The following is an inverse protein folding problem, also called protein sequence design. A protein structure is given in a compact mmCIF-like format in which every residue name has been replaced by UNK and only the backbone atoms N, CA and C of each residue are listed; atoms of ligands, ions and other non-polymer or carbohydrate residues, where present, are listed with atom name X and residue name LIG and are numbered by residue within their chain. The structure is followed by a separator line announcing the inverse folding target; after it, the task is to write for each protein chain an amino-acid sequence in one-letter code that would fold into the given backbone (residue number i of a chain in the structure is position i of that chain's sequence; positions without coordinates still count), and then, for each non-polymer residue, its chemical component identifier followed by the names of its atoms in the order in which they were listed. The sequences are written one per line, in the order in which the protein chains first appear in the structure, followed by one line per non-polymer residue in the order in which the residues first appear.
data_IF_732165930441
#
_entry.id   IF_732165930441
#
_cell.length_a   1.000
_cell.length_b   1.000
_cell.length_c   1.000
_cell.angle_alpha   90.00
_cell.angle_beta   90.00
_cell.angle_gamma   90.00
#
_symmetry.space_group_name_H-M   'P 1'
#
loop_
_entity.id
_entity.type
_entity.pdbx_description
1 polymer ?
#
# COMPACT_ATOMS: atom_id res chain seq x y z
N UNK A 1 -57.40 41.51 3.28
CA UNK A 1 -57.83 39.78 3.72
C UNK A 1 -56.43 39.29 4.40
N UNK A 2 -56.40 38.99 5.24
CA UNK A 2 -56.10 37.77 5.95
C UNK A 2 -56.68 36.28 5.27
N UNK A 3 -55.83 35.45 5.16
CA UNK A 3 -56.03 34.38 5.85
C UNK A 3 -54.81 33.38 6.08
N UNK A 4 -54.31 32.64 7.36
CA UNK A 4 -53.62 32.15 7.94
C UNK A 4 -54.00 30.53 7.48
N UNK A 5 -53.52 29.58 7.58
CA UNK A 5 -54.10 27.95 7.80
C UNK A 5 -52.68 27.31 7.08
N UNK A 6 -51.56 26.93 8.07
CA UNK A 6 -51.55 25.32 8.93
C UNK A 6 -51.33 24.20 7.92
N UNK A 7 -50.05 23.64 7.72
CA UNK A 7 -49.51 22.62 7.44
C UNK A 7 -49.36 21.86 8.63
N UNK A 8 -50.31 20.92 9.11
CA UNK A 8 -49.79 19.89 9.63
C UNK A 8 -49.53 18.63 8.92
N UNK A 9 -48.17 18.00 9.62
CA UNK A 9 -47.94 16.17 9.57
C UNK A 9 -47.95 15.54 8.06
N UNK A 10 -46.96 15.34 7.63
CA UNK A 10 -46.95 13.93 7.65
C UNK A 10 -45.49 13.38 7.26
N UNK A 11 -45.15 12.92 8.36
CA UNK A 11 -43.84 11.99 8.82
C UNK A 11 -44.57 10.85 7.80
N UNK A 12 -43.13 10.84 7.35
CA UNK A 12 -43.52 9.20 6.35
C UNK A 12 -42.17 8.73 6.69
N UNK A 13 -42.21 7.61 7.56
CA UNK A 13 -41.87 6.72 8.18
C UNK A 13 -40.80 6.18 7.43
N UNK A 14 -39.64 5.93 8.05
CA UNK A 14 -38.23 5.46 7.40
C UNK A 14 -38.57 4.41 8.04
N UNK A 15 -38.98 2.86 7.60
CA UNK A 15 -38.81 1.60 8.90
C UNK A 15 -37.33 1.25 8.39
N UNK A 16 -36.50 0.52 9.55
CA UNK A 16 -35.65 -0.40 9.27
C UNK A 16 -35.38 -0.42 8.41
N UNK A 17 -34.50 -0.84 6.98
CA UNK A 17 -33.35 -1.44 6.57
C UNK A 17 -32.94 -1.20 5.86
N UNK A 18 -31.54 -1.06 5.40
CA UNK A 18 -30.58 -1.10 4.31
C UNK A 18 -30.49 0.79 3.89
N UNK A 19 -29.73 1.41 5.06
CA UNK A 19 -28.54 2.25 4.65
C UNK A 19 -27.04 1.63 4.51
N UNK A 20 -26.97 1.17 3.60
CA UNK A 20 -25.78 0.70 3.03
C UNK A 20 -25.25 2.26 2.78
N UNK A 21 -24.39 2.12 4.06
CA UNK A 21 -23.36 3.27 4.04
C UNK A 21 -22.18 3.14 2.80
N UNK A 22 -22.52 3.54 1.91
CA UNK A 22 -21.32 3.71 0.50
C UNK A 22 -20.17 4.17 1.75
N UNK A 23 -19.44 3.73 1.68
CA UNK A 23 -17.37 3.86 2.08
C UNK A 23 -17.53 4.69 1.34
N UNK A 24 -17.63 5.97 2.23
CA UNK A 24 -17.63 7.29 1.17
C UNK A 24 -16.10 7.20 0.95
N UNK A 25 -15.49 6.71 -0.24
CA UNK A 25 -14.03 7.19 -0.41
C UNK A 25 -13.75 8.23 -0.17
N UNK A 26 -12.58 7.96 0.69
CA UNK A 26 -11.84 9.74 0.86
C UNK A 26 -11.24 10.11 -0.40
N UNK A 27 -11.67 11.31 -1.04
CA UNK A 27 -10.89 11.57 -1.96
C UNK A 27 -9.51 11.32 -1.98
N UNK A 28 -8.53 11.23 -2.69
CA UNK A 28 -7.11 11.26 -3.08
C UNK A 28 -7.02 13.27 -2.33
N UNK A 29 -5.63 12.92 -2.35
CA UNK A 29 -5.27 14.65 -1.79
C UNK A 29 -4.97 15.14 -3.05
N UNK A 30 -5.58 15.95 -3.55
CA UNK A 30 -4.76 16.72 -4.84
C UNK A 30 -3.37 16.55 -5.00
N UNK A 31 -2.55 16.53 -6.13
CA UNK A 31 -1.38 16.41 -6.08
C UNK A 31 -0.77 17.92 -6.60
N UNK A 32 0.26 18.51 -6.09
CA UNK A 32 1.03 19.39 -6.71
C UNK A 32 1.82 19.59 -8.07
N UNK A 33 1.55 20.35 -9.06
CA UNK A 33 2.02 20.01 -10.69
C UNK A 33 3.92 19.65 -10.32
N UNK A 34 4.27 18.92 -10.99
CA UNK A 34 5.75 18.10 -10.71
C UNK A 34 6.02 17.02 -9.82
N UNK A 35 4.85 16.51 -9.05
CA UNK A 35 4.65 15.84 -8.24
C UNK A 35 3.86 14.43 -8.67
N UNK A 36 3.97 13.39 -8.04
CA UNK A 36 3.46 12.19 -8.09
C UNK A 36 3.85 11.10 -6.83
N UNK A 37 2.42 10.46 -6.53
CA UNK A 37 2.26 9.76 -5.02
C UNK A 37 2.29 8.52 -5.75
N UNK A 38 3.18 7.70 -4.48
CA UNK A 38 3.53 6.28 -4.62
C UNK A 38 3.11 5.68 -3.22
N UNK A 39 2.12 4.87 -3.21
CA UNK A 39 1.47 4.27 -2.28
C UNK A 39 2.17 2.56 -2.14
N UNK A 40 3.04 2.28 -1.17
CA UNK A 40 3.55 1.32 -0.70
C UNK A 40 2.40 0.33 -0.44
N UNK A 41 2.21 -1.24 -0.63
CA UNK A 41 1.69 -2.24 0.09
C UNK A 41 2.33 -3.74 0.16
N UNK A 42 2.15 -4.85 0.10
CA UNK A 42 2.71 -5.83 0.47
C UNK A 42 1.18 -6.80 0.58
N UNK A 43 1.29 -7.86 -0.18
CA UNK A 43 0.32 -8.83 -0.26
C UNK A 43 1.07 -10.25 0.26
N UNK A 44 0.26 -11.36 -0.01
CA UNK A 44 0.78 -12.80 -0.40
C UNK A 44 1.25 -13.67 0.71
N UNK A 45 1.95 -13.40 1.69
CA UNK A 45 2.45 -13.56 3.22
C UNK A 45 2.03 -12.16 4.36
N UNK A 46 2.24 -12.64 5.37
CA UNK A 46 2.00 -12.11 6.76
C UNK A 46 3.40 -11.07 6.84
N UNK A 47 4.44 -10.97 6.21
CA UNK A 47 5.70 -11.12 6.37
C UNK A 47 6.26 -9.06 6.20
N UNK A 48 6.56 -8.69 6.96
CA UNK A 48 7.55 -7.41 6.45
C UNK A 48 8.41 -7.21 5.31
N UNK A 49 8.15 -6.37 4.39
CA UNK A 49 8.93 -5.57 3.53
C UNK A 49 8.66 -4.93 3.64
N UNK A 50 10.66 -4.16 3.82
CA UNK A 50 11.80 -3.03 3.71
C UNK A 50 11.92 -2.93 2.51
N UNK A 51 11.56 -1.36 2.24
CA UNK A 51 11.86 -1.12 0.86
C UNK A 51 12.22 0.49 1.02
N UNK A 52 13.15 0.74 -0.44
CA UNK A 52 13.90 1.93 -0.58
C UNK A 52 13.77 2.52 -1.63
N UNK A 53 14.09 4.09 -1.94
CA UNK A 53 13.42 4.48 -3.57
C UNK A 53 15.50 5.32 -4.15
N UNK A 54 15.59 5.13 -5.07
CA UNK A 54 16.75 5.71 -5.83
C UNK A 54 16.12 6.55 -6.72
N UNK A 55 16.60 8.05 -7.12
CA UNK A 55 16.69 8.66 -8.39
C UNK A 55 17.65 8.58 -9.09
N UNK A 56 18.78 7.99 -8.73
CA UNK A 56 19.91 7.86 -9.31
C UNK A 56 19.68 6.93 -10.75
N UNK A 57 20.59 7.28 -12.26
CA UNK A 57 20.64 6.72 -12.90
C UNK A 57 21.16 5.20 -13.07
N UNK A 58 22.40 5.22 -12.31
CA UNK A 58 23.18 4.11 -12.43
C UNK A 58 22.02 2.47 -11.37
N UNK A 59 22.05 1.66 -11.57
CA UNK A 59 21.30 0.19 -10.93
C UNK A 59 21.77 0.47 -10.27
N UNK A 60 20.31 0.18 -8.83
CA UNK A 60 20.80 0.14 -7.52
C UNK A 60 21.69 1.09 -6.51
N UNK A 61 22.06 1.90 -7.05
CA UNK A 61 23.06 3.05 -6.34
C UNK A 61 21.74 4.23 -5.99
N UNK A 62 22.38 4.77 -4.44
CA UNK A 62 21.64 5.74 -4.08
C UNK A 62 20.21 5.28 -3.50
N UNK A 63 19.67 4.24 -3.21
CA UNK A 63 19.17 4.08 -2.38
C UNK A 63 18.74 4.43 -1.18
N UNK A 64 18.04 5.14 -0.86
CA UNK A 64 17.89 5.55 0.32
C UNK A 64 16.08 4.69 0.89
N UNK A 65 16.53 4.17 1.90
CA UNK A 65 15.53 3.66 2.70
C UNK A 65 13.98 4.41 2.74
N UNK A 66 12.95 4.20 2.58
CA UNK A 66 11.75 4.59 2.72
C UNK A 66 11.05 3.96 3.94
N UNK A 67 11.18 2.93 4.16
CA UNK A 67 9.67 2.41 5.10
C UNK A 67 9.71 0.96 4.76
N UNK A 68 9.11 0.52 5.77
CA UNK A 68 8.24 -0.79 6.22
C UNK A 68 6.91 -1.18 5.78
N UNK A 69 6.16 -2.14 5.25
CA UNK A 69 4.64 -2.15 5.30
C UNK A 69 4.47 -4.01 5.42
N UNK A 70 3.37 -4.14 5.59
CA UNK A 70 3.23 -5.48 5.63
C UNK A 70 1.80 -5.79 5.28
N UNK A 71 1.17 -7.31 4.80
CA UNK A 71 -0.21 -7.53 4.34
C UNK A 71 -0.82 -7.32 5.71
N UNK A 72 -1.66 -6.40 6.17
CA UNK A 72 -2.64 -6.08 7.35
C UNK A 72 -3.81 -6.86 7.22
N UNK A 73 -4.41 -6.81 6.14
CA UNK A 73 -5.69 -7.08 5.16
C UNK A 73 -5.45 -8.72 5.05
N UNK A 74 -4.27 -9.56 4.81
CA UNK A 74 -4.53 -10.67 4.75
C UNK A 74 -3.99 -11.31 6.25
N UNK A 75 -3.53 -10.65 7.13
CA UNK A 75 -3.80 -11.04 9.02
C UNK A 75 -4.93 -10.89 9.31
N UNK A 76 -5.47 -10.19 8.85
CA UNK A 76 -7.11 -9.98 9.44
C UNK A 76 -7.90 -11.43 8.95
N UNK A 77 -7.93 -11.52 7.75
CA UNK A 77 -8.44 -12.70 7.15
C UNK A 77 -7.78 -13.93 7.66
N UNK A 78 -6.75 -14.40 8.15
CA UNK A 78 -6.02 -15.83 8.22
C UNK A 78 -5.80 -16.13 9.91
N UNK A 79 -5.83 -14.58 10.66
CA UNK A 79 -5.98 -14.99 11.88
C UNK A 79 -7.49 -14.50 13.09
N UNK A 80 -7.38 -15.22 14.35
CA UNK A 80 -8.54 -14.63 15.34
C UNK A 80 -7.78 -12.82 15.26
N UNK A 81 -9.47 -12.29 15.61
CA UNK A 81 -9.69 -10.72 15.47
C UNK A 81 -8.24 -10.38 16.62
N UNK A 82 -8.49 -10.82 17.93
CA UNK A 82 -7.63 -10.75 19.18
C UNK A 82 -6.04 -10.90 18.29
N UNK A 83 -5.61 -12.20 17.61
CA UNK A 83 -4.44 -11.92 17.43
C UNK A 83 -3.92 -11.14 16.54
N UNK A 84 -4.83 -10.88 15.32
CA UNK A 84 -4.68 -9.49 14.25
C UNK A 84 -4.04 -8.81 14.79
N UNK A 85 -5.18 -8.02 15.83
CA UNK A 85 -4.42 -6.75 16.15
C UNK A 85 -3.32 -6.89 17.07
N UNK A 86 -3.10 -7.84 18.01
CA UNK A 86 -1.69 -8.22 18.39
C UNK A 86 -0.47 -8.06 17.57
N UNK A 87 -0.84 -8.86 16.67
CA UNK A 87 0.59 -8.77 15.86
C UNK A 87 0.30 -7.39 14.81
N UNK A 88 -0.73 -6.68 14.22
CA UNK A 88 -0.97 -5.40 13.80
C UNK A 88 -0.11 -4.19 14.87
N UNK A 89 -0.20 -4.68 16.07
CA UNK A 89 0.46 -3.35 17.37
C UNK A 89 1.66 -3.35 17.06
N UNK A 90 2.07 -4.60 17.42
CA UNK A 90 3.66 -5.51 17.27
C UNK A 90 4.26 -5.01 16.00
N UNK A 91 4.38 -4.94 14.82
CA UNK A 91 4.53 -4.71 13.64
C UNK A 91 4.29 -2.84 13.55
N UNK A 92 3.36 -2.02 14.10
CA UNK A 92 3.14 -1.22 14.27
C UNK A 92 4.69 -0.30 15.20
N UNK A 93 4.44 -0.67 16.41
CA UNK A 93 5.32 -0.46 17.50
C UNK A 93 6.81 -0.79 17.27
N UNK A 94 7.30 -2.32 17.23
CA UNK A 94 8.06 -2.72 17.36
C UNK A 94 8.82 -2.74 15.97
N UNK A 95 8.60 -2.71 15.09
CA UNK A 95 8.92 -3.09 13.60
C UNK A 95 9.01 -1.71 13.11
N UNK A 96 7.97 -0.58 13.05
CA UNK A 96 7.89 0.41 13.03
C UNK A 96 7.41 0.26 11.00
N UNK A 97 6.39 -0.91 11.03
CA UNK A 97 5.93 -1.27 9.76
C UNK A 97 4.57 -0.77 9.79
N UNK A 98 4.09 -0.60 8.43
CA UNK A 98 2.85 -0.10 8.36
C UNK A 98 1.46 -0.97 7.17
N UNK A 99 0.55 -0.76 7.13
CA UNK A 99 -0.21 -2.22 6.13
C UNK A 99 -0.50 -1.26 5.19
N UNK A 100 0.25 0.12 4.83
CA UNK A 100 0.51 0.78 3.20
C UNK A 100 1.00 2.13 3.73
N UNK A 101 2.03 2.55 2.85
CA UNK A 101 2.83 4.00 2.94
C UNK A 101 2.17 4.82 1.91
N UNK A 102 1.85 6.09 1.80
CA UNK A 102 2.09 6.64 0.95
C UNK A 102 3.26 7.60 0.91
N UNK A 103 4.04 7.95 -0.39
CA UNK A 103 4.85 9.25 -0.18
C UNK A 103 5.14 9.86 -1.73
N UNK A 104 5.44 11.13 -1.70
CA UNK A 104 5.48 12.05 -2.75
C UNK A 104 6.84 11.80 -3.42
N UNK A 105 6.98 11.35 -4.48
CA UNK A 105 8.23 11.79 -5.40
C UNK A 105 8.30 12.66 -6.62
N UNK A 106 9.49 13.10 -6.79
CA UNK A 106 9.37 14.23 -8.19
C UNK A 106 8.69 13.24 -9.26
N UNK A 107 7.83 14.25 -10.66
CA UNK A 107 7.44 13.23 -11.45
C UNK A 107 8.72 13.42 -12.85
N UNK A 108 8.33 13.25 -13.72
CA UNK A 108 9.18 12.89 -14.92
C UNK A 108 10.57 12.88 -14.87
N UNK A 109 11.27 12.17 -13.56
CA UNK A 109 12.49 12.10 -13.32
C UNK A 109 12.47 10.52 -13.29
N UNK A 110 13.38 9.91 -13.61
CA UNK A 110 13.45 8.29 -13.11
C UNK A 110 13.48 7.77 -11.55
N UNK A 111 12.58 6.88 -11.03
CA UNK A 111 12.38 6.50 -10.01
C UNK A 111 13.10 4.61 -10.05
N UNK A 112 14.02 4.56 -9.24
CA UNK A 112 14.18 3.01 -8.75
C UNK A 112 13.71 2.87 -7.54
N UNK A 113 12.60 1.42 -7.37
CA UNK A 113 12.22 1.04 -6.09
C UNK A 113 12.38 -0.19 -5.90
N UNK A 114 13.22 -0.87 -4.52
CA UNK A 114 13.67 -1.98 -3.98
C UNK A 114 12.76 -2.42 -2.83
N UNK A 115 12.28 -3.73 -3.02
CA UNK A 115 11.50 -3.68 -1.98
C UNK A 115 12.14 -5.60 -1.45
N UNK A 116 12.22 -5.75 -0.31
CA UNK A 116 13.53 -6.75 0.17
C UNK A 116 12.83 -7.51 2.10
N UNK A 117 12.44 -8.70 2.15
CA UNK A 117 11.79 -9.12 2.82
C UNK A 117 12.86 -10.07 3.40
N UNK A 118 13.78 -10.04 4.90
CA UNK A 118 13.98 -10.98 5.45
C UNK A 118 13.24 -11.64 7.00
N UNK A 119 13.52 -12.84 7.08
CA UNK A 119 12.54 -13.25 8.35
C UNK A 119 13.43 -14.33 8.89
N UNK A 120 12.91 -14.08 10.55
CA UNK A 120 14.02 -15.49 11.00
C UNK A 120 12.67 -15.51 12.49
N UNK A 121 11.78 -16.89 12.61
CA UNK A 121 10.99 -16.83 13.57
C UNK A 121 11.53 -18.03 14.17
N UNK A 122 11.41 -17.64 15.24
CA UNK A 122 12.43 -18.77 16.76
C UNK A 122 11.14 -19.09 17.60
N UNK A 123 10.26 -20.30 17.43
CA UNK A 123 8.92 -20.14 17.52
C UNK A 123 9.40 -21.86 18.57
N UNK A 124 10.39 -21.84 19.91
CA UNK A 124 10.31 -22.96 20.40
C UNK A 124 11.55 -23.80 19.32
N UNK A 125 11.49 -25.40 19.66
CA UNK A 125 12.26 -25.64 18.21
C UNK A 125 12.61 -25.78 17.61
N UNK A 126 11.31 -24.87 16.69
CA UNK A 126 11.52 -24.68 15.52
C UNK A 126 12.00 -23.28 15.15
N UNK A 127 12.93 -23.45 13.65
CA UNK A 127 13.32 -22.52 13.51
C UNK A 127 13.15 -22.33 12.32
N UNK A 128 12.23 -21.34 11.86
CA UNK A 128 12.03 -20.97 10.42
C UNK A 128 12.54 -19.81 9.63
N UNK A 129 13.40 -19.96 8.59
CA UNK A 129 14.11 -18.48 8.28
C UNK A 129 13.82 -18.86 6.51
N UNK A 130 13.94 -17.32 6.21
CA UNK A 130 13.89 -16.99 4.50
C UNK A 130 14.27 -15.52 4.20
N UNK A 131 13.82 -15.21 3.08
CA UNK A 131 13.95 -14.31 2.33
C UNK A 131 13.14 -14.10 1.29
N UNK A 132 12.70 -12.50 0.37
CA UNK A 132 12.29 -12.54 -0.61
C UNK A 132 13.04 -11.52 -0.87
N UNK A 133 13.76 -11.74 -2.57
CA UNK A 133 14.22 -9.93 -3.14
C UNK A 133 16.05 -10.25 -2.61
N UNK A 134 16.56 -9.61 -3.23
CA UNK A 134 15.50 -7.69 -3.26
C UNK A 134 15.43 -8.05 -4.62
N UNK A 135 14.03 -7.28 -4.75
CA UNK A 135 13.11 -6.89 -6.04
C UNK A 135 13.26 -5.33 -6.36
N UNK A 136 14.19 -4.69 -7.41
CA UNK A 136 14.13 -3.88 -7.86
C UNK A 136 13.39 -3.63 -9.38
N UNK A 137 12.94 -2.35 -9.10
CA UNK A 137 12.15 -2.07 -10.30
C UNK A 137 12.18 -0.58 -10.62
N UNK A 138 12.46 0.12 -12.47
CA UNK A 138 12.74 1.20 -12.25
C UNK A 138 11.73 1.83 -13.56
N UNK A 139 11.04 3.01 -13.12
CA UNK A 139 10.02 3.67 -14.02
C UNK A 139 10.07 4.91 -13.81
N UNK A 140 9.34 5.91 -14.89
CA UNK A 140 9.37 7.19 -14.21
C UNK A 140 7.81 7.51 -14.14
N UNK A 141 7.68 7.99 -13.12
CA UNK A 141 6.09 8.32 -12.81
C UNK A 141 5.87 9.90 -13.35
N UNK A 142 4.40 10.01 -13.48
CA UNK A 142 3.85 11.26 -13.98
C UNK A 142 3.62 11.98 -13.87
N UNK A 143 3.75 13.79 -13.71
CA UNK A 143 3.05 14.50 -12.60
C UNK A 143 1.97 14.37 -12.92
N UNK A 144 1.42 14.72 -11.51
CA UNK A 144 -0.01 14.54 -10.68
C UNK A 144 -0.53 12.68 -10.78
N UNK A 145 -0.10 11.99 -10.93
CA UNK A 145 -0.22 10.32 -11.03
C UNK A 145 -0.31 9.89 -9.81
N UNK A 146 -1.15 9.55 -9.26
CA UNK A 146 -0.98 8.02 -8.18
C UNK A 146 -0.64 6.71 -8.88
N UNK A 147 0.28 6.23 -7.84
CA UNK A 147 0.89 4.78 -8.60
C UNK A 147 0.77 4.25 -7.00
N UNK A 148 0.56 2.43 -7.06
CA UNK A 148 0.55 1.57 -6.19
C UNK A 148 1.53 0.41 -6.55
N UNK A 149 2.68 0.45 -5.72
CA UNK A 149 3.80 -0.31 -5.20
C UNK A 149 3.20 -2.02 -4.94
N UNK A 150 3.06 -3.15 -5.26
CA UNK A 150 2.73 -3.77 -4.44
C UNK A 150 3.68 -4.53 -4.86
N UNK A 151 4.30 -5.20 -3.50
CA UNK A 151 5.54 -6.14 -2.82
C UNK A 151 4.29 -7.79 -2.84
N UNK A 152 4.88 -8.76 -3.63
CA UNK A 152 3.36 -10.10 -3.67
C UNK A 152 4.83 -10.97 -2.85
N UNK A 153 4.40 -12.07 -2.51
CA UNK A 153 4.87 -13.16 -2.10
C UNK A 153 3.97 -14.29 -2.86
N UNK A 154 4.68 -14.99 -3.76
CA UNK A 154 4.33 -15.82 -4.48
C UNK A 154 4.94 -17.17 -4.11
N UNK A 155 4.76 -18.13 -4.51
CA UNK A 155 4.92 -19.56 -4.40
C UNK A 155 6.49 -19.98 -4.69
N UNK A 156 7.60 -20.02 -3.69
CA UNK A 156 9.08 -20.22 -4.13
C UNK A 156 9.44 -19.00 -4.48
N UNK A 157 9.08 -17.44 -4.18
CA UNK A 157 9.46 -16.21 -4.13
C UNK A 157 9.11 -14.64 -4.04
N UNK A 158 9.12 -13.82 -4.61
CA UNK A 158 8.18 -12.50 -4.08
C UNK A 158 7.99 -11.93 -5.90
N UNK A 159 7.21 -11.07 -6.29
CA UNK A 159 6.95 -10.18 -7.48
C UNK A 159 6.97 -8.83 -6.87
N UNK A 160 7.46 -8.03 -8.06
CA UNK A 160 6.87 -6.55 -7.21
C UNK A 160 6.16 -6.08 -8.69
N UNK A 161 5.30 -5.68 -8.38
CA UNK A 161 4.30 -4.63 -9.42
C UNK A 161 4.38 -3.12 -9.13
N UNK A 162 4.28 -2.32 -10.20
CA UNK A 162 3.51 -0.60 -10.24
C UNK A 162 1.96 -0.93 -11.15
N UNK A 163 1.40 0.15 -10.62
CA UNK A 163 -0.13 0.92 -11.32
C UNK A 163 -0.45 1.60 -11.39
N UNK A 164 -0.65 2.30 -11.84
CA UNK A 164 -1.38 3.89 -12.03
C UNK A 164 -2.42 3.37 -11.24
N UNK A 165 -2.99 4.39 -10.35
CA UNK A 165 -4.27 4.48 -9.76
C UNK A 165 -4.94 5.47 -9.75
N UNK A 166 -4.27 6.47 -10.45
CA UNK A 166 -4.79 7.84 -10.71
C UNK A 166 -6.53 7.90 -10.98
N UNK A 167 -7.50 6.98 -11.61
CA UNK A 167 -8.29 6.85 -11.72
C UNK A 167 -8.72 5.56 -11.18
N UNK A 168 -9.00 5.05 -9.74
CA UNK A 168 -9.06 4.29 -9.37
C UNK A 168 -9.82 2.83 -10.19
N UNK A 169 -11.07 3.04 -10.55
CA UNK A 169 -11.76 2.67 -11.59
C UNK A 169 -10.87 1.76 -12.45
N UNK A 170 -10.25 2.04 -13.13
CA UNK A 170 -9.26 2.61 -14.45
C UNK A 170 -7.86 2.28 -14.63
N UNK A 171 -7.68 1.54 -12.84
CA UNK A 171 -5.87 1.41 -12.56
C UNK A 171 -5.31 -0.01 -14.30
N UNK A 172 -3.89 0.98 -14.33
CA UNK A 172 -3.43 0.72 -15.40
C UNK A 172 -1.78 0.01 -14.91
N UNK A 173 -1.69 -1.09 -15.44
CA UNK A 173 -0.18 -1.95 -14.99
C UNK A 173 0.68 -0.76 -15.68
N UNK A 174 1.76 -0.76 -15.18
CA UNK A 174 3.32 0.56 -15.37
C UNK A 174 4.21 -1.01 -15.99
N UNK A 175 4.38 -0.70 -16.95
CA UNK A 175 5.51 -1.33 -17.51
C UNK A 175 6.96 -0.42 -16.94
N UNK A 176 7.58 -1.45 -16.02
CA UNK A 176 8.95 -1.05 -15.54
C UNK A 176 9.43 -2.05 -15.61
N UNK A 177 10.95 -1.23 -15.67
CA UNK A 177 12.14 -2.05 -16.29
C UNK A 177 12.61 -2.73 -14.80
N UNK A 178 12.84 -3.92 -15.09
CA UNK A 178 13.39 -5.31 -13.67
C UNK A 178 15.15 -5.29 -13.84
N UNK A 179 15.25 -4.32 -12.49
CA UNK A 179 16.43 -4.94 -12.20
C UNK A 179 17.13 -5.72 -11.32
N UNK A 180 17.79 -6.69 -12.26
CA UNK A 180 18.12 -8.55 -12.03
C UNK A 180 19.36 -8.15 -10.65
N UNK A 181 20.70 -7.60 -11.05
CA UNK A 181 21.73 -7.40 -10.27
C UNK A 181 21.69 -7.01 -9.13
N UNK A 182 20.71 -6.49 -8.18
CA UNK A 182 21.10 -5.74 -7.19
C UNK A 182 21.53 -6.49 -5.98
N UNK A 183 22.46 -5.81 -5.15
CA UNK A 183 22.82 -6.37 -4.19
C UNK A 183 21.58 -6.45 -2.91
N UNK A 184 21.96 -7.59 -2.11
CA UNK A 184 20.82 -7.86 -0.65
C UNK A 184 21.61 -6.15 0.00
N UNK A 185 20.40 -5.54 0.69
CA UNK A 185 20.50 -4.52 1.59
C UNK A 185 21.40 -5.09 2.98
#
# INVERSE_FOLDING_TARGET
MKHIYSAMGAALFCTFSLCHAADEAVAPRALEEGRAAINYKSDGDGMIVDFANSTEAEACKGMVPVGRVYAAELLRKKLLGFIAKMVEKSNRNLANALPEIETGVKADEPLQIRGYSSYSSSNGPFRSSGFCGPRTLRFTPQSQHRYQVMFNFVSGGCEQTITDVTQPEQSVPVEAEVILSCPKP
#
